data_IF_064167371123
#
_entry.id   IF_064167371123
#
_cell.length_a   1.000
_cell.length_b   1.000
_cell.length_c   1.000
_cell.angle_alpha   90.00
_cell.angle_beta   90.00
_cell.angle_gamma   90.00
#
_symmetry.space_group_name_H-M   'P 1'
#
loop_
_entity.id
_entity.type
_entity.pdbx_description
1 polymer ?
#
# COMPACT_ATOMS: atom_id res chain seq x y z
N UNK A 1 -2.47 -5.79 -19.03
CA UNK A 1 -1.84 -4.93 -18.27
C UNK A 1 -1.42 -6.23 -17.19
N UNK A 2 -0.52 -6.55 -16.21
CA UNK A 2 -0.33 -7.65 -15.41
C UNK A 2 -0.57 -7.06 -13.64
N UNK A 3 -1.30 -7.68 -13.20
CA UNK A 3 -1.82 -7.16 -11.80
C UNK A 3 -0.74 -8.00 -10.58
N UNK A 4 0.07 -6.88 -10.04
CA UNK A 4 1.14 -7.39 -8.89
C UNK A 4 0.96 -6.88 -7.77
N UNK A 5 0.75 -7.84 -7.16
CA UNK A 5 0.36 -7.54 -5.58
C UNK A 5 1.58 -7.14 -5.14
N UNK A 6 2.29 -6.46 -4.37
CA UNK A 6 3.96 -6.42 -4.00
C UNK A 6 3.68 -7.17 -2.66
N UNK A 7 2.95 -6.91 -1.70
CA UNK A 7 2.92 -7.94 -0.06
C UNK A 7 2.78 -9.49 -0.61
N UNK A 8 2.13 -9.54 -1.46
CA UNK A 8 1.74 -11.27 -2.19
C UNK A 8 3.15 -11.74 -2.39
N UNK A 9 3.91 -10.94 -3.22
CA UNK A 9 5.30 -11.36 -4.30
C UNK A 9 6.43 -11.57 -3.12
N UNK A 10 6.31 -10.27 -1.71
CA UNK A 10 7.49 -10.11 -0.83
C UNK A 10 7.26 -12.16 0.10
N UNK A 11 5.82 -12.24 -0.23
CA UNK A 11 5.21 -13.73 0.87
C UNK A 11 5.81 -14.85 0.46
N UNK A 12 5.56 -14.84 -0.95
CA UNK A 12 5.91 -15.88 -2.20
C UNK A 12 7.68 -15.95 -2.11
N UNK A 13 8.26 -14.85 -2.53
CA UNK A 13 9.44 -15.26 -2.46
C UNK A 13 10.00 -15.59 -1.56
N UNK A 14 10.03 -15.24 0.16
CA UNK A 14 10.44 -15.95 1.21
C UNK A 14 9.23 -17.28 1.88
N UNK A 15 8.33 -17.64 1.08
CA UNK A 15 7.79 -18.54 2.01
C UNK A 15 7.12 -18.77 3.19
N UNK A 16 6.79 -17.41 3.75
CA UNK A 16 6.20 -17.04 4.57
C UNK A 16 5.31 -15.60 4.48
N UNK A 17 4.53 -15.77 5.72
CA UNK A 17 3.47 -14.55 5.76
C UNK A 17 4.30 -12.90 6.62
N UNK A 18 3.70 -12.09 5.93
CA UNK A 18 4.17 -10.44 6.15
C UNK A 18 4.42 -11.19 8.11
N UNK A 19 3.47 -11.18 8.60
CA UNK A 19 3.81 -11.19 10.02
C UNK A 19 4.09 -11.63 10.54
N UNK A 20 4.91 -13.52 10.18
CA UNK A 20 6.31 -14.27 10.10
C UNK A 20 7.45 -12.93 10.40
N UNK A 21 6.97 -12.30 8.78
CA UNK A 21 8.78 -12.33 8.27
C UNK A 21 9.07 -10.55 9.27
N UNK A 22 7.90 -10.03 9.72
CA UNK A 22 8.03 -8.84 10.84
C UNK A 22 8.52 -9.86 11.93
N UNK A 23 8.01 -10.80 12.76
CA UNK A 23 9.02 -11.45 13.62
C UNK A 23 9.74 -12.14 13.73
N UNK A 24 10.27 -12.65 12.75
CA UNK A 24 11.69 -13.39 12.31
C UNK A 24 12.63 -12.31 12.30
N UNK A 25 12.43 -11.43 10.95
CA UNK A 25 13.27 -10.40 10.41
C UNK A 25 13.28 -9.10 10.73
N UNK A 26 11.85 -8.64 11.39
CA UNK A 26 12.21 -7.51 11.13
C UNK A 26 11.27 -6.44 10.51
N UNK A 27 11.00 -5.28 10.57
CA UNK A 27 10.16 -4.33 9.61
C UNK A 27 10.93 -3.93 9.30
N UNK A 28 12.33 -3.50 9.29
CA UNK A 28 13.36 -2.85 8.44
C UNK A 28 13.72 -3.82 7.24
N UNK A 29 14.13 -5.34 7.30
CA UNK A 29 14.19 -6.35 6.64
C UNK A 29 13.31 -6.33 5.40
N UNK A 30 11.57 -5.97 5.84
CA UNK A 30 10.45 -6.26 5.28
C UNK A 30 10.87 -5.58 4.03
N UNK A 31 10.74 -3.99 4.82
CA UNK A 31 11.10 -2.79 3.96
C UNK A 31 11.81 -3.44 2.80
N UNK A 32 13.02 -3.54 2.74
CA UNK A 32 14.33 -3.76 2.26
C UNK A 32 13.76 -4.56 0.70
N UNK A 33 12.93 -5.95 1.38
CA UNK A 33 12.79 -6.55 0.52
C UNK A 33 11.16 -5.83 -0.22
N UNK A 34 10.62 -4.93 0.22
CA UNK A 34 9.26 -4.77 0.01
C UNK A 34 9.62 -3.44 -1.27
N UNK A 35 10.89 -2.65 -1.22
CA UNK A 35 11.46 -1.56 -1.62
C UNK A 35 12.14 -2.23 -2.81
N UNK A 36 13.04 -3.27 -2.27
CA UNK A 36 13.76 -4.04 -3.73
C UNK A 36 13.18 -4.76 -4.81
N UNK A 37 11.88 -5.07 -4.59
CA UNK A 37 11.07 -5.73 -5.57
C UNK A 37 10.25 -5.32 -5.83
N UNK A 38 10.09 -4.18 -5.33
CA UNK A 38 8.76 -2.99 -6.48
C UNK A 38 9.86 -2.26 -7.58
N UNK A 39 10.58 -1.62 -6.93
CA UNK A 39 11.72 -1.32 -7.67
C UNK A 39 12.09 -1.97 -9.33
N UNK A 40 12.72 -3.04 -8.65
CA UNK A 40 13.11 -4.33 -9.95
C UNK A 40 11.83 -4.28 -10.86
N UNK A 41 10.99 -4.56 -10.30
CA UNK A 41 9.26 -4.80 -10.94
C UNK A 41 8.51 -3.71 -12.61
N UNK A 42 9.14 -2.36 -11.19
CA UNK A 42 8.56 -0.90 -11.87
C UNK A 42 9.96 -0.29 -13.22
N UNK A 43 11.04 -1.26 -13.22
CA UNK A 43 11.52 -1.39 -15.03
C UNK A 43 10.71 -1.99 -15.85
N UNK A 44 9.75 -2.59 -15.59
CA UNK A 44 9.04 -3.40 -16.91
C UNK A 44 7.51 -2.52 -17.33
N UNK A 45 6.90 -2.60 -18.10
CA UNK A 45 5.81 -2.04 -18.70
C UNK A 45 4.16 -3.10 -18.70
N UNK A 46 3.48 -1.66 -18.59
CA UNK A 46 2.08 -2.51 -19.00
C UNK A 46 1.56 -3.33 -17.82
N UNK A 47 2.40 -2.91 -16.30
CA UNK A 47 1.98 -3.16 -15.26
C UNK A 47 1.05 -2.78 -14.59
N UNK A 48 -0.03 -3.18 -13.33
CA UNK A 48 -0.77 -3.01 -12.40
C UNK A 48 -0.14 -2.82 -10.66
N UNK A 49 0.45 -1.95 -9.86
CA UNK A 49 0.60 -2.41 -8.50
C UNK A 49 -0.61 -2.22 -8.16
N UNK A 50 -0.41 -3.19 -7.00
CA UNK A 50 -1.40 -3.11 -5.57
C UNK A 50 0.04 -2.62 -4.59
N UNK A 51 0.13 -1.89 -3.88
CA UNK A 51 1.38 -1.92 -2.80
C UNK A 51 0.76 -1.50 -1.55
N UNK A 52 1.68 -1.82 -0.28
CA UNK A 52 0.88 -1.52 0.98
C UNK A 52 1.55 -0.27 0.95
N UNK A 53 0.93 0.47 2.51
CA UNK A 53 1.19 1.82 2.35
C UNK A 53 2.61 1.76 2.91
N UNK A 54 3.69 1.21 3.41
CA UNK A 54 4.10 1.23 3.68
C UNK A 54 5.17 1.23 2.38
N UNK A 55 5.11 1.59 1.21
CA UNK A 55 5.84 1.99 0.05
C UNK A 55 6.63 3.12 0.03
N UNK A 56 5.98 4.90 0.81
CA UNK A 56 6.07 5.69 0.61
C UNK A 56 7.21 5.93 1.85
N UNK A 57 7.64 4.95 2.73
CA UNK A 57 8.60 5.19 3.48
C UNK A 57 10.25 5.30 2.73
N UNK A 58 10.63 5.05 1.37
CA UNK A 58 11.10 4.51 0.88
C UNK A 58 11.44 5.73 -0.63
N UNK A 59 12.63 6.46 -0.01
CA UNK A 59 12.74 7.54 -1.36
C UNK A 59 12.66 7.06 -2.82
N UNK A 60 13.39 6.47 -3.18
CA UNK A 60 13.41 5.14 -4.53
C UNK A 60 12.12 5.53 -5.13
N UNK A 61 11.39 4.58 -4.09
CA UNK A 61 9.98 4.15 -4.10
C UNK A 61 9.19 5.63 -4.55
N UNK A 62 9.37 6.33 -3.53
CA UNK A 62 8.42 7.52 -4.11
C UNK A 62 8.65 8.20 -5.32
N UNK A 63 9.80 8.01 -5.67
CA UNK A 63 10.02 8.70 -7.04
C UNK A 63 9.81 7.74 -7.76
N UNK A 64 9.78 6.69 -8.07
CA UNK A 64 8.90 5.59 -9.17
C UNK A 64 7.49 6.00 -9.56
N UNK A 65 6.85 6.06 -7.74
CA UNK A 65 5.57 6.28 -7.93
C UNK A 65 4.91 7.67 -8.52
N UNK A 66 6.01 8.84 -8.65
CA UNK A 66 5.05 10.31 -9.00
C UNK A 66 6.24 10.52 -10.32
N UNK A 67 7.41 9.48 -10.75
CA UNK A 67 7.53 9.51 -12.18
C UNK A 67 7.49 8.22 -13.83
N UNK A 68 7.04 7.28 -12.91
CA UNK A 68 7.47 6.37 -13.53
C UNK A 68 5.79 5.94 -14.15
N UNK A 69 4.80 6.32 -13.43
CA UNK A 69 3.12 5.67 -13.82
C UNK A 69 1.96 7.00 -13.19
N UNK A 70 0.88 6.26 -13.03
CA UNK A 70 0.08 6.64 -12.39
C UNK A 70 -0.43 6.22 -11.22
N UNK A 71 -0.39 7.13 -10.35
CA UNK A 71 -0.56 6.60 -8.77
C UNK A 71 -1.46 7.27 -8.41
N UNK A 72 -2.36 6.54 -8.05
CA UNK A 72 -3.87 6.93 -6.72
C UNK A 72 -3.72 6.15 -5.54
N UNK A 73 -3.85 7.10 -4.81
CA UNK A 73 -3.92 6.81 -3.56
C UNK A 73 -5.53 6.86 -2.68
N UNK A 74 -5.99 4.98 -2.65
CA UNK A 74 -6.77 5.27 -1.94
C UNK A 74 -7.17 5.51 -0.79
N UNK A 75 -8.24 6.32 -0.53
CA UNK A 75 -8.31 7.02 1.34
C UNK A 75 -9.40 6.60 1.71
N UNK A 76 -9.41 6.45 3.19
CA UNK A 76 -10.33 5.54 3.49
C UNK A 76 -10.69 6.63 5.31
N UNK A 77 -11.66 7.04 6.03
CA UNK A 77 -11.75 7.36 7.50
C UNK A 77 -10.83 6.09 8.02
N UNK A 78 -10.65 5.81 9.18
CA UNK A 78 -9.78 5.13 10.37
C UNK A 78 -11.10 4.11 10.65
N UNK A 79 -12.40 4.74 10.74
CA UNK A 79 -13.39 3.48 11.32
C UNK A 79 -13.08 3.16 10.05
N UNK A 80 -13.75 3.28 9.03
CA UNK A 80 -14.21 2.40 7.65
C UNK A 80 -13.12 1.38 7.84
N UNK A 81 -11.97 1.72 7.79
CA UNK A 81 -10.54 0.86 7.49
C UNK A 81 -10.89 -0.11 8.55
N UNK A 82 -10.94 0.22 9.55
CA UNK A 82 -10.78 -0.61 10.74
C UNK A 82 -12.24 -1.84 10.51
N UNK A 83 -13.19 -1.16 9.85
CA UNK A 83 -14.19 -2.28 9.72
C UNK A 83 -14.08 -3.37 8.43
N UNK A 84 -12.72 -2.41 7.19
CA UNK A 84 -12.58 -3.69 6.30
C UNK A 84 -11.35 -4.59 6.80
N UNK A 85 -10.74 -4.34 7.95
CA UNK A 85 -9.83 -5.47 8.31
C UNK A 85 -10.25 -6.52 9.05
N UNK A 86 -10.08 -7.64 8.13
CA UNK A 86 -10.70 -9.18 8.75
C UNK A 86 -9.67 -9.40 9.99
N UNK A 87 -8.79 -9.24 10.03
CA UNK A 87 -8.08 -9.91 11.07
C UNK A 87 -6.81 -8.82 11.38
N UNK A 88 -7.26 -7.95 12.35
CA UNK A 88 -6.24 -7.18 12.75
C UNK A 88 -4.96 -7.39 13.33
N UNK A 89 -5.42 -8.48 14.28
CA UNK A 89 -4.06 -9.54 14.46
C UNK A 89 -2.94 -9.49 13.36
N UNK A 90 -3.06 -9.98 12.50
CA UNK A 90 -2.50 -9.97 11.18
C UNK A 90 -1.87 -9.00 10.57
N UNK A 91 -2.00 -7.71 10.62
CA UNK A 91 -1.58 -6.08 10.18
C UNK A 91 -0.49 -6.08 11.65
N UNK A 92 0.78 -6.41 11.09
CA UNK A 92 1.70 -5.92 12.47
C UNK A 92 1.66 -4.80 12.89
N UNK A 93 1.66 -3.80 12.20
CA UNK A 93 1.86 -2.03 12.99
C UNK A 93 0.63 -1.60 13.35
N UNK A 94 -0.58 -2.25 13.59
CA UNK A 94 -2.18 -2.09 14.01
C UNK A 94 -2.09 -2.95 15.18
N UNK A 95 -2.04 -1.87 16.59
CA UNK A 95 -2.18 -2.23 18.04
C UNK A 95 -3.39 -2.67 17.82
N UNK A 96 -3.47 -4.15 18.60
CA UNK A 96 -4.84 -4.79 18.56
C UNK A 96 -6.46 -3.76 19.59
N UNK A 97 -5.42 -3.72 21.13
CA UNK A 97 -6.06 -2.32 21.92
C UNK A 97 -6.76 -1.61 21.39
N UNK A 98 -5.67 -0.54 20.56
CA UNK A 98 -6.11 0.82 20.27
C UNK A 98 -5.82 0.78 18.53
N UNK A 99 -7.00 -0.05 17.97
CA UNK A 99 -6.68 0.14 16.81
C UNK A 99 -6.75 1.32 16.28
N UNK A 100 -7.61 2.04 16.14
CA UNK A 100 -8.09 3.44 15.38
C UNK A 100 -6.93 4.52 16.00
N UNK A 101 -6.46 4.42 16.80
CA UNK A 101 -5.29 5.54 17.63
C UNK A 101 -3.79 4.92 16.36
N UNK A 102 -3.86 3.97 16.76
CA UNK A 102 -2.86 3.28 15.97
C UNK A 102 -2.66 3.40 14.38
N UNK A 103 -3.79 3.45 13.44
CA UNK A 103 -4.06 3.97 12.06
C UNK A 103 -4.03 5.49 11.66
N UNK A 104 -4.37 6.19 13.08
CA UNK A 104 -4.22 7.30 12.78
C UNK A 104 -2.86 7.98 13.16
N UNK A 105 -1.99 7.44 13.68
CA UNK A 105 -1.21 7.89 14.07
C UNK A 105 -0.41 7.17 13.05
N UNK A 106 -0.43 5.94 12.18
CA UNK A 106 0.28 5.72 10.91
C UNK A 106 0.03 7.06 9.83
N UNK A 107 -1.26 7.38 9.81
CA UNK A 107 -1.66 8.61 8.72
C UNK A 107 -0.72 9.54 8.92
N UNK A 108 -0.80 10.15 10.21
CA UNK A 108 -0.15 11.26 10.51
C UNK A 108 1.12 11.32 10.15
N UNK A 109 1.85 10.44 10.13
CA UNK A 109 3.83 10.09 9.94
C UNK A 109 3.63 9.52 8.57
N UNK A 110 2.53 9.53 7.67
CA UNK A 110 3.27 9.18 5.93
C UNK A 110 1.87 10.32 5.04
N UNK A 111 1.08 10.87 6.04
CA UNK A 111 0.32 11.83 5.33
C UNK A 111 1.39 12.29 3.82
N UNK A 112 2.08 13.55 4.24
CA UNK A 112 2.76 14.39 3.28
C UNK A 112 3.34 13.46 2.07
N UNK A 113 3.77 12.05 2.65
CA UNK A 113 4.60 10.88 1.59
C UNK A 113 3.33 10.68 0.75
N UNK A 114 2.43 10.64 1.42
CA UNK A 114 0.94 10.19 0.16
C UNK A 114 1.03 11.00 -0.64
N UNK A 115 1.20 12.24 0.15
CA UNK A 115 0.21 12.74 -1.24
C UNK A 115 0.95 13.86 -2.06
N UNK A 116 2.39 13.60 -1.77
CA UNK A 116 3.86 14.43 -2.48
C UNK A 116 4.15 13.38 -3.99
N UNK A 117 3.54 11.16 -3.43
CA UNK A 117 3.53 10.50 -4.14
C UNK A 117 2.41 9.79 -5.12
N UNK A 118 1.36 10.52 -5.07
CA UNK A 118 0.30 10.11 -5.85
C UNK A 118 0.13 11.38 -6.80
N UNK A 119 -0.71 10.66 -7.90
CA UNK A 119 -1.07 11.88 -8.71
C UNK A 119 -2.98 12.02 -8.43
N UNK A 120 -3.96 11.37 -8.08
CA UNK A 120 -4.70 11.39 -7.85
C UNK A 120 -5.36 10.65 -6.15
N UNK A 121 -6.43 10.98 -5.77
CA UNK A 121 -6.90 11.01 -4.85
C UNK A 121 -8.26 10.12 -4.86
N UNK A 122 -8.48 8.92 -4.19
CA UNK A 122 -10.17 8.27 -4.56
C UNK A 122 -10.19 8.26 -2.91
N UNK A 123 -11.41 9.32 -2.25
CA UNK A 123 -12.05 9.01 -1.44
C UNK A 123 -13.31 7.57 -1.70
N UNK A 124 -12.58 6.61 -0.54
CA UNK A 124 -13.20 5.18 -0.49
C UNK A 124 -14.49 5.14 -0.16
N UNK A 125 -14.72 5.80 1.60
CA UNK A 125 -15.72 5.70 2.38
C UNK A 125 -16.60 5.48 2.01
N UNK A 126 -17.26 5.94 1.20
CA UNK A 126 -19.08 5.40 0.22
C UNK A 126 -19.21 4.67 -1.08
N UNK A 127 -17.74 4.54 -1.18
CA UNK A 127 -17.89 3.41 -2.56
C UNK A 127 -17.84 2.06 -2.40
N UNK A 128 -18.33 1.49 -3.18
CA UNK A 128 -18.18 0.10 -3.91
C UNK A 128 -16.94 -0.26 -4.45
N UNK A 129 -16.70 -1.28 -4.46
CA UNK A 129 -15.31 -2.05 -5.09
C UNK A 129 -15.38 -1.59 -6.78
N UNK A 130 -16.58 -1.66 -7.40
CA UNK A 130 -17.46 -1.48 -8.52
C UNK A 130 -17.18 -0.26 -8.87
N UNK A 131 -17.43 1.34 -8.34
CA UNK A 131 -17.29 2.33 -8.05
C UNK A 131 -16.06 3.18 -7.97
N UNK A 132 -15.08 2.46 -7.39
CA UNK A 132 -13.60 2.78 -6.82
C UNK A 132 -12.91 2.43 -8.96
N UNK A 133 -13.43 1.68 -8.63
CA UNK A 133 -12.80 0.76 -10.00
C UNK A 133 -13.03 1.74 -11.58
N UNK A 134 -14.49 1.75 -11.40
CA UNK A 134 -15.30 3.49 -12.32
C UNK A 134 -14.48 4.37 -12.15
N UNK A 135 -14.13 5.04 -10.72
CA UNK A 135 -13.23 6.20 -10.86
C UNK A 135 -11.68 5.80 -11.01
N UNK A 136 -10.88 5.31 -10.99
CA UNK A 136 -10.18 5.29 -11.71
C UNK A 136 -9.94 4.88 -12.70
N UNK A 137 -10.60 4.07 -13.53
CA UNK A 137 -10.99 4.09 -15.18
C UNK A 137 -11.17 5.37 -15.51
N UNK A 138 -11.63 6.46 -15.01
CA UNK A 138 -12.02 7.66 -15.87
C UNK A 138 -11.13 8.15 -15.26
N UNK A 139 -10.33 8.03 -14.44
CA UNK A 139 -8.88 9.19 -14.45
C UNK A 139 -7.71 8.73 -15.41
N UNK A 140 -7.52 7.60 -15.64
CA UNK A 140 -6.41 7.22 -16.52
C UNK A 140 -6.99 7.07 -18.16
N UNK A 141 -8.33 7.91 -18.83
CA UNK A 141 -8.43 8.03 -19.81
C UNK A 141 -8.26 6.16 -20.62
N UNK A 142 -8.50 5.49 -20.20
CA UNK A 142 -8.97 4.05 -20.55
C UNK A 142 -10.62 3.80 -21.00
#
# INVERSE_FOLDING_TARGET
MEHIDIDSEVEYANQMDIQNIFETMGEGKFREMESAFFIEKAKQHDQIFSTGGGIVLNDDCCDILKNKGTTFLLKADCKVLLNRINEISKRPLVDVKNPIESLSLIWEQREELYYKSCHHIIETDKLSIDEVVDELLQKVNI
#
